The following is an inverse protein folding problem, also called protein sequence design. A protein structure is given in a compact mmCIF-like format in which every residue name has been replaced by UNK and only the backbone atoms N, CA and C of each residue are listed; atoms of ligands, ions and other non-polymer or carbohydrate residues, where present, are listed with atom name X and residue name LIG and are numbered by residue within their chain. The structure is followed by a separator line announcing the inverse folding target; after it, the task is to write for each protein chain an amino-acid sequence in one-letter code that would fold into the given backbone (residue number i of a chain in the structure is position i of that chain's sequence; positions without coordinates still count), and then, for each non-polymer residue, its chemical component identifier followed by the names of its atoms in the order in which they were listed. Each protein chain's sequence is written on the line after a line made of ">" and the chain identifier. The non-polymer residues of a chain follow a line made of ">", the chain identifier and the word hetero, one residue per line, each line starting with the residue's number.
data_IF_539002167835
#
_entry.id   IF_539002167835
#
_cell.length_a   1.000
_cell.length_b   1.000
_cell.length_c   1.000
_cell.angle_alpha   90.00
_cell.angle_beta   90.00
_cell.angle_gamma   90.00
#
_symmetry.space_group_name_H-M   'P 1'
#
loop_
_entity.id
_entity.type
_entity.pdbx_description
1 polymer ?
#
# COMPACT_ATOMS: atom_id res chain seq x y z
N UNK A 1 -9.28 3.17 -11.77
CA UNK A 1 -8.38 3.62 -13.50
C UNK A 1 -7.36 4.04 -12.39
N UNK A 2 -6.17 4.14 -13.38
CA UNK A 2 -4.67 4.30 -13.27
C UNK A 2 -4.40 5.50 -13.41
N UNK A 3 -3.83 6.59 -12.95
CA UNK A 3 -3.04 8.23 -13.98
C UNK A 3 -2.93 7.51 -14.70
N UNK A 4 -2.17 7.03 -15.56
CA UNK A 4 -1.85 6.63 -17.02
C UNK A 4 -2.89 6.35 -17.11
N UNK A 5 -3.82 5.57 -17.60
CA UNK A 5 -4.79 5.04 -17.98
C UNK A 5 -6.23 6.02 -18.22
N UNK A 6 -6.26 6.97 -17.24
CA UNK A 6 -7.18 8.11 -17.08
C UNK A 6 -6.34 9.48 -18.32
N UNK A 7 -4.75 9.81 -17.86
CA UNK A 7 -4.61 10.47 -19.16
C UNK A 7 -4.39 10.06 -20.54
N UNK A 8 -4.73 8.81 -20.61
CA UNK A 8 -4.97 8.17 -22.37
C UNK A 8 -6.26 8.73 -22.41
N UNK A 9 -7.33 8.03 -21.92
CA UNK A 9 -9.16 8.81 -22.24
C UNK A 9 -8.95 9.73 -22.05
N UNK A 10 -8.58 10.83 -20.91
CA UNK A 10 -9.02 12.01 -21.09
C UNK A 10 -8.06 12.86 -22.57
N UNK A 11 -6.84 12.30 -23.18
CA UNK A 11 -6.30 12.94 -24.75
C UNK A 11 -7.43 12.59 -25.77
N UNK A 12 -7.43 11.09 -25.19
CA UNK A 12 -8.56 10.68 -26.44
C UNK A 12 -10.03 11.36 -26.26
N UNK A 13 -10.46 12.18 -25.12
CA UNK A 13 -12.01 12.77 -25.37
C UNK A 13 -11.27 14.25 -25.43
N UNK A 14 -9.96 14.51 -25.41
CA UNK A 14 -9.75 15.98 -25.56
C UNK A 14 -9.47 15.99 -27.24
N UNK A 15 -9.40 15.18 -27.80
CA UNK A 15 -9.12 14.87 -29.16
C UNK A 15 -10.65 15.21 -30.22
N UNK A 16 -11.58 14.82 -29.54
CA UNK A 16 -12.88 15.30 -29.67
C UNK A 16 -13.42 16.23 -30.15
N UNK A 17 -13.03 17.32 -28.31
CA UNK A 17 -13.91 18.10 -27.94
C UNK A 17 -12.49 19.34 -27.52
N UNK A 18 -11.57 19.56 -28.58
CA UNK A 18 -10.72 20.05 -28.17
C UNK A 18 -10.72 21.54 -27.79
N UNK A 19 -11.86 22.13 -27.86
CA UNK A 19 -12.81 23.40 -27.35
C UNK A 19 -13.34 23.72 -25.99
N UNK A 20 -12.92 22.49 -25.32
CA UNK A 20 -13.44 22.50 -23.71
C UNK A 20 -12.18 21.97 -22.99
N UNK A 21 -10.86 21.84 -23.73
CA UNK A 21 -9.57 22.10 -22.90
C UNK A 21 -8.61 23.31 -23.96
N UNK A 22 -9.30 24.06 -24.63
CA UNK A 22 -8.19 24.90 -25.42
C UNK A 22 -7.32 25.61 -24.36
N UNK A 23 -7.64 25.44 -23.22
CA UNK A 23 -6.87 26.47 -22.08
C UNK A 23 -5.73 25.71 -21.71
N UNK A 24 -4.27 25.73 -21.19
CA UNK A 24 -3.47 25.13 -20.77
C UNK A 24 -4.29 24.63 -19.46
N UNK A 25 -4.82 25.83 -18.95
CA UNK A 25 -4.86 26.09 -17.35
C UNK A 25 -6.50 25.08 -16.85
N UNK A 26 -7.51 25.13 -18.40
CA UNK A 26 -8.48 24.74 -18.29
C UNK A 26 -8.60 23.10 -18.31
N UNK A 27 -7.34 22.88 -18.85
CA UNK A 27 -6.95 21.61 -19.34
C UNK A 27 -6.66 20.82 -18.14
N UNK A 28 -5.98 21.46 -17.27
CA UNK A 28 -5.09 21.42 -16.24
C UNK A 28 -6.23 20.76 -15.28
N UNK A 29 -7.10 22.17 -14.66
CA UNK A 29 -8.43 22.07 -14.23
C UNK A 29 -9.31 20.63 -14.33
N UNK A 30 -9.92 20.94 -15.59
CA UNK A 30 -10.20 19.70 -16.37
C UNK A 30 -9.97 17.92 -15.74
N UNK A 31 -8.38 17.90 -15.44
CA UNK A 31 -7.82 17.09 -15.65
C UNK A 31 -7.78 16.55 -13.74
N UNK A 32 -8.19 17.30 -13.34
CA UNK A 32 -7.27 17.61 -11.87
C UNK A 32 -9.19 16.82 -11.24
N UNK A 33 -10.17 17.59 -11.48
CA UNK A 33 -11.22 17.32 -11.18
C UNK A 33 -12.04 15.69 -11.47
N UNK A 34 -11.13 15.04 -12.38
CA UNK A 34 -11.19 13.50 -12.50
C UNK A 34 -10.62 12.83 -12.03
N UNK A 35 -9.33 13.27 -11.20
CA UNK A 35 -8.55 12.76 -10.37
C UNK A 35 -9.35 12.29 -8.95
N UNK A 36 -8.96 10.58 -8.44
CA UNK A 36 -9.16 10.58 -7.42
C UNK A 36 -8.84 11.12 -6.50
N UNK A 37 -9.83 11.36 -5.05
CA UNK A 37 -9.71 11.92 -3.98
C UNK A 37 -8.15 12.32 -3.46
N UNK A 38 -7.93 10.94 -3.39
CA UNK A 38 -6.28 10.32 -2.00
C UNK A 38 -5.52 10.92 -3.43
N UNK A 39 -5.31 11.38 -4.71
CA UNK A 39 -4.24 11.55 -5.95
C UNK A 39 -4.69 13.30 -5.49
N UNK A 40 -5.45 13.40 -5.93
CA UNK A 40 -6.21 15.14 -5.99
C UNK A 40 -5.82 15.88 -4.88
N UNK A 41 -6.12 15.63 -3.76
CA UNK A 41 -5.44 16.31 -2.09
C UNK A 41 -4.10 16.55 -2.18
N UNK A 42 -3.35 15.51 -3.24
CA UNK A 42 -1.69 15.76 -3.01
C UNK A 42 -1.31 16.48 -4.28
N UNK A 43 -1.79 16.49 -5.09
CA UNK A 43 -1.42 17.26 -6.05
C UNK A 43 -2.21 18.92 -6.08
N UNK A 44 -3.40 18.86 -6.12
CA UNK A 44 -4.31 19.97 -5.91
C UNK A 44 -3.03 21.26 -5.23
N UNK A 45 -2.16 21.20 -4.13
CA UNK A 45 -1.66 22.11 -3.78
C UNK A 45 0.07 22.24 -4.25
N UNK A 46 0.22 21.64 -5.71
CA UNK A 46 1.32 22.27 -6.26
C UNK A 46 1.06 22.97 -7.50
N UNK A 47 1.77 23.94 -7.74
CA UNK A 47 1.46 24.68 -9.00
C UNK A 47 1.57 24.19 -10.64
N UNK A 48 0.45 23.67 -11.11
CA UNK A 48 -0.35 22.95 -12.17
C UNK A 48 -0.53 23.55 -13.62
N UNK A 49 0.51 24.57 -14.03
CA UNK A 49 0.25 25.11 -14.86
C UNK A 49 0.57 24.48 -16.40
N UNK A 50 0.76 23.48 -16.32
CA UNK A 50 1.63 22.62 -17.65
C UNK A 50 1.01 20.74 -16.91
N UNK A 51 0.24 20.64 -18.31
CA UNK A 51 -0.61 19.61 -18.51
C UNK A 51 0.61 18.00 -18.40
N UNK A 52 1.80 18.18 -18.77
CA UNK A 52 2.27 17.13 -18.22
C UNK A 52 3.57 17.13 -17.12
N UNK A 53 3.33 18.44 -16.49
CA UNK A 53 3.93 18.09 -14.87
C UNK A 53 2.69 17.96 -13.99
N UNK A 54 1.93 18.41 -14.32
CA UNK A 54 0.37 17.75 -13.42
C UNK A 54 0.26 15.93 -13.27
N UNK A 55 0.72 15.63 -14.70
CA UNK A 55 0.23 13.75 -14.82
C UNK A 55 1.62 13.22 -14.16
N UNK A 56 2.75 14.21 -14.60
CA UNK A 56 3.36 13.29 -13.71
C UNK A 56 3.72 13.34 -12.72
N UNK A 57 3.01 14.88 -11.89
CA UNK A 57 3.27 14.79 -10.25
C UNK A 57 1.65 13.96 -9.65
N UNK A 58 0.75 13.27 -10.70
CA UNK A 58 0.07 12.58 -10.11
C UNK A 58 0.11 10.94 -10.14
N UNK A 59 1.13 11.18 -11.31
CA UNK A 59 1.65 9.56 -11.29
C UNK A 59 2.72 9.08 -9.93
N UNK A 60 3.65 9.95 -9.69
CA UNK A 60 4.28 9.92 -8.52
C UNK A 60 3.62 9.87 -7.11
N UNK A 61 2.13 10.34 -7.33
CA UNK A 61 1.45 10.64 -6.26
C UNK A 61 1.00 9.11 -5.98
N UNK A 62 0.45 8.65 -7.03
CA UNK A 62 -0.21 7.01 -7.19
C UNK A 62 0.91 5.76 -6.56
N UNK A 63 2.20 6.09 -7.74
CA UNK A 63 2.85 4.98 -6.93
C UNK A 63 3.14 5.18 -4.94
N UNK A 64 3.48 6.54 -4.77
CA UNK A 64 3.54 6.66 -3.22
C UNK A 64 2.57 6.02 -2.45
N UNK A 65 0.89 6.18 -3.06
CA UNK A 65 0.07 5.56 -2.38
C UNK A 65 -0.08 4.16 -2.17
N UNK A 66 0.40 3.69 -3.51
CA UNK A 66 0.66 2.19 -3.85
C UNK A 66 1.50 1.60 -3.27
N UNK A 67 2.62 2.33 -2.54
CA UNK A 67 3.83 1.52 -2.16
C UNK A 67 3.38 1.58 -0.35
N UNK A 68 2.85 3.17 -0.06
CA UNK A 68 2.18 2.66 1.45
C UNK A 68 1.29 1.65 1.84
N UNK A 69 0.26 1.00 0.78
CA UNK A 69 -0.14 0.35 1.03
C UNK A 69 -0.07 -1.11 1.29
N UNK A 70 1.33 -1.68 0.41
CA UNK A 70 1.74 -2.63 -0.01
C UNK A 70 2.54 -2.65 1.17
N UNK A 71 2.82 -1.38 1.61
CA UNK A 71 3.93 -1.93 3.43
C UNK A 71 2.60 -2.35 4.41
N UNK A 72 1.65 -1.59 4.43
CA UNK A 72 0.25 -1.60 5.11
C UNK A 72 0.27 -3.32 5.48
N UNK A 73 -0.66 -3.72 4.00
CA UNK A 73 -0.85 -5.34 3.23
C UNK A 73 0.35 -5.60 3.98
N UNK A 74 1.38 -5.83 4.07
CA UNK A 74 2.96 -6.71 4.83
C UNK A 74 2.52 -6.81 6.37
N UNK A 75 2.54 -5.80 6.60
CA UNK A 75 2.37 -5.31 8.37
C UNK A 75 1.12 -6.06 8.97
N UNK A 76 0.20 -5.99 8.46
CA UNK A 76 -1.15 -6.82 8.58
C UNK A 76 -0.83 -8.34 8.74
N UNK A 77 -0.61 -8.55 7.60
CA UNK A 77 -0.58 -10.08 7.60
C UNK A 77 0.54 -10.56 8.00
N UNK A 78 1.91 -10.03 8.95
CA UNK A 78 2.90 -10.09 10.03
C UNK A 78 2.35 -10.18 11.40
N UNK A 79 1.02 -9.23 11.84
CA UNK A 79 0.80 -9.11 12.77
C UNK A 79 -0.80 -10.26 13.00
N UNK A 80 -1.64 -10.52 11.74
CA UNK A 80 -2.52 -11.66 11.89
C UNK A 80 -1.75 -12.81 12.17
N UNK A 81 -0.21 -12.93 11.37
CA UNK A 81 0.53 -14.38 11.76
C UNK A 81 0.68 -14.39 12.97
N UNK A 82 1.35 -13.37 13.53
CA UNK A 82 1.77 -13.82 14.97
C UNK A 82 0.69 -13.99 16.19
N UNK A 83 -0.52 -13.34 16.02
CA UNK A 83 -1.84 -14.01 16.68
C UNK A 83 -2.24 -15.25 16.71
N UNK A 84 -2.03 -15.51 15.73
CA UNK A 84 -2.13 -17.41 15.23
C UNK A 84 -1.69 -18.48 15.88
N UNK A 85 -0.37 -17.86 15.79
CA UNK A 85 1.35 -18.60 16.95
C UNK A 85 0.67 -18.65 18.33
N UNK A 86 0.37 -17.58 19.01
CA UNK A 86 0.62 -17.60 20.28
C UNK A 86 -0.98 -18.20 20.90
N UNK A 87 -1.53 -18.67 20.25
CA UNK A 87 -2.85 -19.36 20.50
C UNK A 87 -2.26 -21.27 20.78
N UNK A 88 -1.48 -21.38 19.44
CA UNK A 88 -0.82 -22.63 19.81
C UNK A 88 0.39 -22.82 20.48
N UNK A 89 1.07 -21.86 20.88
CA UNK A 89 2.48 -22.13 21.88
C UNK A 89 1.62 -22.09 23.36
N UNK A 90 0.69 -21.99 24.04
CA UNK A 90 0.24 -22.51 25.26
C UNK A 90 -0.13 -23.53 25.57
N UNK A 91 -0.48 -24.31 24.47
CA UNK A 91 -0.82 -26.32 24.67
C UNK A 91 0.83 -27.11 24.70
N UNK A 92 2.03 -26.47 25.04
CA UNK A 92 3.55 -27.04 24.46
C UNK A 92 4.46 -26.61 25.76
N UNK A 93 4.07 -26.10 26.23
CA UNK A 93 4.51 -25.86 27.94
C UNK A 93 4.32 -27.06 29.47
N UNK A 94 4.15 -28.19 28.62
CA UNK A 94 3.33 -29.44 29.77
C UNK A 94 4.29 -30.35 29.91
N UNK A 95 4.84 -30.12 28.62
CA UNK A 95 5.92 -31.95 29.01
C UNK A 95 7.44 -31.47 28.97
N UNK A 96 7.79 -30.58 29.66
CA UNK A 96 9.26 -30.23 30.09
C UNK A 96 9.66 -30.43 31.60
N UNK A 97 9.57 -31.59 32.20
CA UNK A 97 9.56 -31.84 34.03
C UNK A 97 9.64 -33.40 33.94
N UNK A 98 10.15 -33.73 34.37
CA UNK A 98 11.08 -34.02 35.42
C UNK A 98 12.57 -35.03 35.15
N UNK A 99 13.45 -34.40 35.40
CA UNK A 99 14.77 -35.03 35.65
C UNK A 99 14.77 -35.19 36.90
N UNK A 100 14.76 -36.39 37.83
CA UNK A 100 15.54 -36.64 38.50
C UNK A 100 16.32 -37.91 38.88
N UNK A 101 17.67 -38.25 38.56
CA UNK A 101 18.74 -39.16 38.71
C UNK A 101 18.68 -39.42 40.64
N UNK A 102 18.21 -40.63 40.03
CA UNK A 102 19.05 -41.09 41.32
C UNK A 102 19.41 -42.65 41.51
N UNK A 103 20.89 -43.24 41.08
CA UNK A 103 21.36 -44.19 41.28
C UNK A 103 22.20 -44.25 43.53
N UNK A 104 22.64 -45.03 44.21
CA UNK A 104 22.69 -46.50 43.58
C UNK A 104 22.82 -47.52 44.44
N UNK A 105 22.72 -48.76 44.29
CA UNK A 105 23.35 -49.34 45.51
C UNK A 105 23.71 -51.03 45.18
N UNK A 106 24.50 -51.44 45.37
CA UNK A 106 25.38 -52.87 45.18
C UNK A 106 25.67 -53.60 46.39
N UNK A 107 26.40 -54.75 46.15
CA UNK A 107 26.94 -55.91 47.22
C UNK A 107 25.64 -56.53 47.36
N UNK A 108 25.88 -57.91 47.45
CA UNK A 108 27.12 -59.05 47.84
C UNK A 108 25.90 -60.03 48.55
N UNK A 109 25.98 -61.28 47.95
CA UNK A 109 27.24 -62.45 48.32
C UNK A 109 26.63 -63.47 47.66
#
# INVERSE_FOLDING_TARGET
>A
MSVAQYEHKFLELSHYAPFLVADQEERCQRFLDGLRPEIWHSVATIDWNVFGNLVESAMRVELSINEQRSRQDREQKRYASNLEGEESSSKNQRMRGSSSASGPVGKGT
#
